data_IF_188923542478
#
_entry.id   IF_188923542478
#
_cell.length_a   1.000
_cell.length_b   1.000
_cell.length_c   1.000
_cell.angle_alpha   90.00
_cell.angle_beta   90.00
_cell.angle_gamma   90.00
#
_symmetry.space_group_name_H-M   'P 1'
#
loop_
_entity.id
_entity.type
_entity.pdbx_description
1 polymer ?
#
# COMPACT_ATOMS: atom_id res chain seq x y z
N UNK A 1 7.51 12.66 -5.79
CA UNK A 1 7.61 11.43 -7.12
C UNK A 1 9.03 10.36 -6.49
N UNK A 2 8.10 9.16 -5.44
CA UNK A 2 9.36 8.65 -4.79
C UNK A 2 10.13 7.70 -5.79
N UNK A 3 11.34 7.49 -5.96
CA UNK A 3 12.52 7.18 -7.07
C UNK A 3 12.30 4.98 -6.77
N UNK A 4 11.59 5.10 -7.92
CA UNK A 4 11.78 3.30 -8.40
C UNK A 4 13.34 2.88 -8.03
N UNK A 5 13.57 1.55 -7.63
CA UNK A 5 14.77 1.37 -7.16
C UNK A 5 15.34 0.28 -8.66
N UNK A 6 16.40 -0.02 -8.79
CA UNK A 6 16.96 -0.45 -9.54
C UNK A 6 16.30 -1.82 -9.82
N UNK A 7 16.13 -2.55 -8.56
CA UNK A 7 15.59 -4.01 -8.32
C UNK A 7 14.05 -3.86 -8.88
N UNK A 8 13.08 -3.24 -8.46
CA UNK A 8 11.89 -2.58 -8.94
C UNK A 8 11.68 -2.53 -10.47
N UNK A 9 13.05 -1.48 -10.80
CA UNK A 9 12.99 -1.14 -12.42
C UNK A 9 12.82 -2.56 -13.36
N UNK A 10 13.73 -3.30 -12.56
CA UNK A 10 14.42 -4.49 -13.39
C UNK A 10 13.07 -5.42 -13.50
N UNK A 11 12.32 -5.73 -11.88
CA UNK A 11 11.08 -6.11 -12.00
C UNK A 11 10.01 -5.47 -13.05
N UNK A 12 9.89 -4.59 -13.93
CA UNK A 12 9.30 -3.65 -14.37
C UNK A 12 8.60 -2.61 -13.66
N UNK A 13 8.74 -2.10 -12.76
CA UNK A 13 7.99 -0.75 -12.21
C UNK A 13 8.31 0.30 -12.78
N UNK A 14 7.72 1.03 -12.78
CA UNK A 14 7.69 2.75 -13.81
C UNK A 14 7.66 3.11 -12.60
N UNK A 15 6.70 3.25 -11.99
CA UNK A 15 6.62 4.25 -10.61
C UNK A 15 6.02 3.49 -8.93
N UNK A 16 6.57 4.32 -7.88
CA UNK A 16 6.15 3.87 -6.97
C UNK A 16 5.51 4.74 -6.41
N UNK A 17 4.31 4.67 -6.11
CA UNK A 17 3.18 5.29 -6.17
C UNK A 17 2.90 5.79 -4.24
N UNK A 18 2.64 6.80 -4.06
CA UNK A 18 2.29 7.28 -2.57
C UNK A 18 0.61 7.88 -2.65
N UNK A 19 -0.19 7.85 -2.51
CA UNK A 19 -1.86 8.56 -1.97
C UNK A 19 -1.77 9.36 -2.76
N UNK A 20 -0.83 10.62 -2.75
CA UNK A 20 -0.93 11.79 -3.28
C UNK A 20 -0.72 11.35 -5.08
N UNK A 21 0.23 10.61 -5.10
CA UNK A 21 0.45 10.43 -6.44
C UNK A 21 -0.58 9.89 -7.33
N UNK A 22 -0.96 8.58 -6.64
CA UNK A 22 -1.72 7.49 -7.38
C UNK A 22 -2.84 8.24 -7.70
N UNK A 23 -3.96 9.38 -5.96
CA UNK A 23 -5.31 10.57 -6.22
C UNK A 23 -4.33 11.22 -7.66
N UNK A 24 -3.70 12.12 -7.97
CA UNK A 24 -3.58 12.62 -8.58
C UNK A 24 -3.46 11.89 -10.29
N UNK A 25 -2.65 10.95 -10.39
CA UNK A 25 -2.93 9.92 -11.63
C UNK A 25 -4.31 9.56 -12.07
N UNK A 26 -4.99 9.08 -10.80
CA UNK A 26 -7.06 8.67 -10.80
C UNK A 26 -7.31 10.14 -11.47
N UNK A 27 -7.71 11.54 -10.84
CA UNK A 27 -8.15 12.49 -11.34
C UNK A 27 -7.69 12.80 -12.69
N UNK A 28 -6.73 12.78 -13.06
CA UNK A 28 -6.56 13.40 -14.56
C UNK A 28 -6.70 12.61 -15.42
N UNK A 29 -6.94 11.08 -14.89
CA UNK A 29 -7.96 10.00 -15.57
C UNK A 29 -9.62 10.50 -15.58
N UNK A 30 -10.34 10.99 -15.14
CA UNK A 30 -11.64 11.39 -14.81
C UNK A 30 -12.07 10.77 -14.22
N UNK A 31 -11.35 10.15 -12.99
CA UNK A 31 -12.11 9.54 -11.89
C UNK A 31 -12.46 10.48 -10.75
N UNK A 32 -13.01 10.20 -10.13
CA UNK A 32 -13.63 11.04 -8.73
C UNK A 32 -13.63 10.11 -7.67
N UNK A 33 -12.31 10.38 -6.34
CA UNK A 33 -12.39 9.45 -5.48
C UNK A 33 -13.05 10.12 -4.30
N UNK A 34 -13.73 8.72 -3.52
CA UNK A 34 -14.79 8.78 -2.86
C UNK A 34 -14.64 8.16 -1.61
N UNK A 35 -13.02 7.67 -1.22
CA UNK A 35 -12.34 7.22 -0.35
C UNK A 35 -10.62 6.71 -0.73
N UNK A 36 -10.25 7.17 0.61
CA UNK A 36 -8.87 7.16 0.78
C UNK A 36 -8.35 5.96 1.98
N UNK A 37 -7.42 5.06 1.73
CA UNK A 37 -6.92 3.96 2.80
C UNK A 37 -5.77 3.56 2.30
N UNK A 38 -5.52 2.93 3.23
CA UNK A 38 -3.95 2.50 3.35
C UNK A 38 -4.36 0.19 3.50
N UNK A 39 -3.57 -0.53 3.06
CA UNK A 39 -3.77 -1.95 3.34
C UNK A 39 -2.47 -2.31 3.97
N UNK A 40 -2.59 -2.82 5.18
CA UNK A 40 -1.94 -3.80 5.98
C UNK A 40 -0.83 -2.71 6.47
N UNK A 41 -1.00 -2.39 7.99
CA UNK A 41 0.21 -1.67 8.27
C UNK A 41 1.80 -2.23 8.39
N UNK A 42 2.34 -1.97 7.58
CA UNK A 42 3.74 -2.81 7.62
C UNK A 42 5.13 -2.08 7.99
N UNK A 43 5.71 -2.72 9.07
CA UNK A 43 7.23 -2.00 9.34
C UNK A 43 7.85 -3.22 8.90
N UNK A 44 7.96 -4.09 8.02
CA UNK A 44 9.21 -5.64 7.86
C UNK A 44 9.16 -5.29 6.47
N UNK A 45 10.26 -5.44 6.14
CA UNK A 45 10.23 -5.93 4.47
C UNK A 45 10.04 -7.64 3.92
N UNK A 46 9.55 -8.11 2.92
CA UNK A 46 8.50 -8.98 2.39
C UNK A 46 9.55 -9.91 3.13
N UNK A 47 11.24 -10.14 2.30
CA UNK A 47 12.11 -11.16 3.09
C UNK A 47 11.99 -11.57 4.60
N UNK A 48 11.65 -10.74 5.39
CA UNK A 48 11.67 -10.45 6.82
C UNK A 48 9.99 -11.64 7.40
N UNK A 49 9.07 -11.09 6.46
CA UNK A 49 7.61 -11.70 6.46
C UNK A 49 8.00 -13.12 6.31
N UNK A 50 8.71 -13.39 5.24
CA UNK A 50 9.10 -14.75 4.21
C UNK A 50 9.80 -15.55 5.90
N UNK A 51 10.63 -14.87 6.39
CA UNK A 51 11.22 -15.50 8.18
C UNK A 51 10.38 -15.84 8.85
N UNK A 52 9.84 -15.09 9.23
CA UNK A 52 8.73 -14.73 10.44
C UNK A 52 7.44 -15.56 10.21
N UNK A 53 6.47 -15.42 9.34
CA UNK A 53 5.28 -16.44 9.12
C UNK A 53 5.90 -18.10 8.94
N UNK A 54 7.48 -18.51 8.85
CA UNK A 54 7.38 -20.00 9.19
C UNK A 54 7.77 -20.08 10.57
N UNK A 55 7.43 -19.06 11.27
CA UNK A 55 7.46 -19.13 12.85
C UNK A 55 6.34 -19.09 13.40
N UNK A 56 6.26 -19.72 14.62
CA UNK A 56 4.98 -18.59 15.69
C UNK A 56 4.80 -17.71 16.66
N UNK A 57 6.14 -16.54 15.98
CA UNK A 57 6.17 -15.26 16.19
C UNK A 57 5.18 -14.18 16.15
N UNK A 58 4.37 -14.50 14.77
CA UNK A 58 3.75 -13.59 14.09
C UNK A 58 2.44 -14.71 14.20
N UNK A 59 1.56 -13.93 15.03
CA UNK A 59 -0.31 -14.73 15.17
C UNK A 59 -0.93 -13.97 13.82
N UNK A 60 -2.02 -14.78 13.86
CA UNK A 60 -3.16 -14.08 13.02
C UNK A 60 -3.85 -12.76 13.72
N UNK A 61 -3.84 -12.63 14.62
CA UNK A 61 -4.19 -11.85 15.62
C UNK A 61 -3.48 -10.63 15.49
N UNK A 62 -2.17 -10.67 15.40
CA UNK A 62 -1.14 -9.64 15.28
C UNK A 62 -1.31 -9.13 13.70
N UNK A 63 -1.68 -9.99 12.52
CA UNK A 63 -1.88 -9.53 11.29
C UNK A 63 -3.16 -8.71 11.18
N UNK A 64 -4.59 -9.01 11.71
CA UNK A 64 -5.47 -8.41 11.81
C UNK A 64 -5.52 -7.59 12.55
N UNK A 65 -4.41 -7.21 13.44
CA UNK A 65 -4.14 -5.63 14.22
C UNK A 65 -3.19 -4.83 13.12
N UNK A 66 -2.40 -5.41 12.32
CA UNK A 66 -1.61 -4.44 11.39
C UNK A 66 -2.36 -4.09 10.10
N UNK A 67 -3.82 -4.61 10.14
CA UNK A 67 -4.47 -4.42 8.87
C UNK A 67 -5.58 -3.50 9.43
N UNK A 68 -6.21 -3.45 10.99
CA UNK A 68 -6.95 -2.58 11.29
C UNK A 68 -5.70 -1.22 11.59
N UNK A 69 -4.89 -1.26 12.22
CA UNK A 69 -3.94 -0.47 12.28
C UNK A 69 -3.79 0.45 11.18
N UNK A 70 -3.42 -0.15 9.75
CA UNK A 70 -3.56 0.50 8.65
C UNK A 70 -4.54 1.58 8.30
N UNK A 71 -5.97 0.86 8.73
CA UNK A 71 -7.07 1.94 8.60
C UNK A 71 -6.74 3.20 9.17
N UNK A 72 -5.93 3.60 10.84
CA UNK A 72 -5.94 4.89 10.56
C UNK A 72 -4.52 5.54 10.11
N UNK A 73 -3.63 4.83 9.68
CA UNK A 73 -2.17 5.19 9.16
C UNK A 73 -2.05 4.74 7.30
N UNK A 74 -2.78 5.24 6.85
CA UNK A 74 -2.92 5.05 5.42
C UNK A 74 -1.35 4.87 5.05
N UNK A 75 -0.94 6.20 4.80
CA UNK A 75 0.25 6.62 4.12
C UNK A 75 1.12 5.46 5.00
N UNK A 76 1.12 4.51 6.04
CA UNK A 76 2.36 3.76 6.41
C UNK A 76 1.76 2.54 5.85
N UNK A 77 1.25 2.04 5.45
CA UNK A 77 0.76 0.89 4.85
C UNK A 77 1.27 0.34 3.68
N UNK A 78 1.45 -0.88 3.55
CA UNK A 78 2.12 -1.75 2.23
C UNK A 78 1.88 -1.50 1.26
N UNK A 79 0.73 -1.18 1.36
CA UNK A 79 -0.19 -0.41 -0.40
C UNK A 79 -1.31 0.77 0.07
N UNK A 80 -1.77 1.67 -0.73
CA UNK A 80 -2.08 2.64 -0.65
C UNK A 80 -3.37 2.22 -1.39
N UNK A 81 -4.57 2.75 -1.12
CA UNK A 81 -6.37 2.31 -1.65
C UNK A 81 -6.66 3.10 -2.03
N UNK A 82 -7.78 3.54 -3.18
CA UNK A 82 -8.40 4.87 -3.65
C UNK A 82 -9.77 3.71 -4.38
N UNK A 83 -11.04 4.21 -3.48
CA UNK A 83 -12.37 3.68 -4.47
C UNK A 83 -12.61 4.80 -4.82
N UNK A 84 -12.87 4.68 -6.41
CA UNK A 84 -13.31 5.73 -7.32
C UNK A 84 -14.72 5.04 -8.05
N UNK A 85 -15.28 6.62 -8.43
CA UNK A 85 -16.43 6.49 -9.17
C UNK A 85 -16.51 6.80 -10.18
N UNK A 86 -17.17 6.97 -11.70
CA UNK A 86 -17.21 7.24 -12.94
C UNK A 86 -17.87 8.87 -12.32
N UNK A 87 -17.50 10.25 -12.89
CA UNK A 87 -17.71 11.50 -12.72
C UNK A 87 -19.11 11.38 -13.36
N UNK A 88 -20.22 11.48 -12.88
CA UNK A 88 -21.60 11.62 -13.67
C UNK A 88 -22.06 12.75 -14.60
#
# INVERSE_FOLDING_TARGET
>A
NAAVTPAEAEHGHRRTYTLDTLERDAVAAGLQVIHRSGIFFKALANFQWDKLLKTDIISKEYLEGCYKLGQQYPDLCSSVFLVCEKVR
#
